data_IF_190189837389
#
_entry.id   IF_190189837389
#
_cell.length_a   1.000
_cell.length_b   1.000
_cell.length_c   1.000
_cell.angle_alpha   90.00
_cell.angle_beta   90.00
_cell.angle_gamma   90.00
#
_symmetry.space_group_name_H-M   'P 1'
#
loop_
_entity.id
_entity.type
_entity.pdbx_description
1 polymer ?
#
# COMPACT_ATOMS: atom_id res chain seq x y z
N UNK A 1 3.40 4.09 6.92
CA UNK A 1 2.34 4.88 7.31
C UNK A 1 2.45 6.17 7.46
N UNK A 2 2.45 7.42 6.53
CA UNK A 2 3.06 8.38 6.87
C UNK A 2 2.90 9.34 8.12
N UNK A 3 4.24 9.95 8.46
CA UNK A 3 4.31 10.60 9.78
C UNK A 3 3.84 12.10 9.32
N UNK A 4 3.08 12.61 9.96
CA UNK A 4 2.66 13.92 9.79
C UNK A 4 2.19 14.75 10.92
N UNK A 5 2.47 16.28 11.20
CA UNK A 5 1.97 16.68 12.52
C UNK A 5 0.54 15.87 13.09
N UNK A 6 -0.34 15.93 12.45
CA UNK A 6 -1.30 14.86 13.19
C UNK A 6 -1.48 13.64 13.25
N UNK A 7 -0.53 12.98 14.40
CA UNK A 7 -1.08 11.72 14.56
C UNK A 7 -1.83 10.65 14.76
N UNK A 8 -2.81 10.41 13.57
CA UNK A 8 -4.35 9.62 13.71
C UNK A 8 -4.21 8.24 14.08
N UNK A 9 -2.90 7.61 14.21
CA UNK A 9 -3.16 6.27 14.46
C UNK A 9 -1.41 6.29 15.48
N UNK A 10 -1.38 5.50 17.09
CA UNK A 10 -0.65 5.15 17.84
C UNK A 10 0.81 4.29 17.01
N UNK A 11 2.16 4.61 17.33
CA UNK A 11 2.80 3.82 16.58
C UNK A 11 2.92 2.10 16.82
N UNK A 12 2.16 1.61 17.82
CA UNK A 12 1.87 0.45 18.17
C UNK A 12 0.91 -0.48 16.62
N UNK A 13 -0.21 0.81 16.93
CA UNK A 13 -1.40 0.62 15.69
C UNK A 13 -1.02 0.20 14.57
N UNK A 14 -0.11 1.06 14.50
CA UNK A 14 0.81 1.01 12.57
C UNK A 14 1.71 0.05 12.47
N UNK A 15 2.34 -0.46 13.36
CA UNK A 15 3.36 -1.42 13.80
C UNK A 15 2.29 -2.89 12.91
N UNK A 16 1.29 -2.90 13.74
CA UNK A 16 0.26 -3.98 13.47
C UNK A 16 -0.45 -4.25 12.04
N UNK A 17 -0.80 -2.84 11.94
CA UNK A 17 -0.90 -3.05 10.03
C UNK A 17 0.27 -3.41 8.95
N UNK A 18 1.38 -3.62 9.57
CA UNK A 18 2.44 -4.05 8.71
C UNK A 18 2.81 -5.21 9.05
N UNK A 19 1.93 -5.79 10.70
CA UNK A 19 2.12 -7.49 10.91
C UNK A 19 1.20 -8.40 10.03
N UNK A 20 1.95 -9.51 9.00
CA UNK A 20 1.24 -10.45 8.10
C UNK A 20 0.09 -10.93 9.64
N UNK A 21 -0.69 -11.39 8.72
CA UNK A 21 -1.74 -11.92 9.30
C UNK A 21 -2.37 -13.29 8.96
N UNK A 22 -1.75 -14.78 9.76
CA UNK A 22 -1.77 -15.94 9.22
C UNK A 22 -3.31 -16.25 8.97
N UNK A 23 -3.35 -16.82 7.99
CA UNK A 23 -2.56 -17.71 7.56
C UNK A 23 -1.53 -17.02 6.36
N UNK A 24 -2.07 -15.91 6.23
CA UNK A 24 -1.60 -15.57 4.84
C UNK A 24 -0.32 -14.28 5.32
N UNK A 25 1.30 -14.80 4.85
CA UNK A 25 2.20 -14.53 4.77
C UNK A 25 2.56 -12.57 4.14
N UNK A 26 1.52 -12.82 3.15
CA UNK A 26 1.88 -10.86 2.55
C UNK A 26 0.42 -10.28 2.73
N UNK A 27 -0.40 -10.22 3.82
CA UNK A 27 -1.48 -9.27 3.91
C UNK A 27 -1.23 -8.90 5.50
N UNK A 28 -1.46 -7.65 5.42
CA UNK A 28 -1.42 -7.20 6.98
C UNK A 28 -2.50 -7.04 7.29
N UNK A 29 -2.96 -5.63 8.35
CA UNK A 29 -4.52 -5.55 8.71
C UNK A 29 -5.13 -4.57 7.52
N UNK A 30 -5.42 -4.99 6.37
CA UNK A 30 -5.90 -3.48 5.54
C UNK A 30 -5.10 -3.62 4.54
N UNK A 31 -3.93 -4.59 4.64
CA UNK A 31 -3.13 -3.68 3.65
C UNK A 31 -1.84 -5.45 2.46
N UNK A 32 -1.88 -5.07 1.21
CA UNK A 32 -0.93 -6.46 0.93
C UNK A 32 0.49 -5.76 1.10
N UNK A 33 1.23 -6.55 1.65
CA UNK A 33 2.52 -6.46 1.91
C UNK A 33 3.24 -7.04 0.95
N UNK A 34 3.94 -5.72 0.10
CA UNK A 34 5.13 -6.06 -1.06
C UNK A 34 6.29 -6.64 -0.49
N UNK A 35 6.99 -7.24 -1.07
CA UNK A 35 9.04 -7.11 -0.77
C UNK A 35 9.08 -7.34 0.79
N UNK A 36 8.48 -8.20 1.10
CA UNK A 36 8.66 -8.42 2.33
C UNK A 36 10.00 -8.72 3.14
N UNK A 37 10.66 -8.80 2.48
CA UNK A 37 12.25 -8.99 2.87
C UNK A 37 13.14 -7.56 3.37
N UNK A 38 12.10 -6.27 3.05
CA UNK A 38 12.27 -5.07 3.73
C UNK A 38 11.26 -4.79 4.70
N UNK A 39 12.12 -4.02 5.52
CA UNK A 39 11.38 -3.41 6.93
C UNK A 39 11.64 -2.33 6.52
N UNK A 40 10.44 -1.27 7.36
CA UNK A 40 9.29 -1.75 6.73
C UNK A 40 8.81 -1.83 5.36
N UNK A 41 8.01 -3.24 4.66
CA UNK A 41 8.00 -3.41 3.53
C UNK A 41 7.10 -1.94 2.90
N UNK A 42 7.12 -2.15 1.56
CA UNK A 42 6.40 -1.72 0.44
C UNK A 42 4.80 -2.58 0.79
N UNK A 43 3.65 -1.53 0.92
CA UNK A 43 2.44 -1.41 1.19
C UNK A 43 1.57 -1.31 0.10
N UNK A 44 0.34 -1.44 0.13
CA UNK A 44 -0.82 -1.00 -0.67
C UNK A 44 -2.21 -1.99 -0.76
N UNK A 45 -2.82 -1.77 -1.38
CA UNK A 45 -4.54 -2.05 -1.47
C UNK A 45 -4.93 -1.86 -2.57
N UNK A 46 -5.66 -2.53 -3.56
CA UNK A 46 -7.03 -2.29 -4.68
C UNK A 46 -8.21 -2.36 -4.07
N UNK A 47 -9.32 -1.54 -4.93
CA UNK A 47 -10.35 -2.03 -4.91
C UNK A 47 -11.40 -1.44 -6.01
N UNK A 48 -12.23 -2.54 -6.55
CA UNK A 48 -13.14 -2.29 -7.35
C UNK A 48 -14.57 -2.51 -7.20
N UNK A 49 -14.88 -1.85 -7.90
CA UNK A 49 -16.68 -1.75 -8.11
C UNK A 49 -16.99 -1.53 -9.48
N UNK A 50 -18.29 -1.79 -9.75
CA UNK A 50 -18.49 -1.42 -11.47
C UNK A 50 -18.26 -0.05 -12.21
N UNK A 51 -17.04 -0.23 -12.84
CA UNK A 51 -17.01 1.27 -13.76
C UNK A 51 -15.77 1.95 -12.96
N UNK A 52 -15.70 1.40 -11.58
CA UNK A 52 -14.62 2.43 -10.56
C UNK A 52 -13.55 1.51 -10.29
N UNK A 53 -11.96 1.59 -10.26
CA UNK A 53 -10.93 1.00 -9.70
C UNK A 53 -10.01 2.17 -9.13
N UNK A 54 -9.92 1.42 -7.77
CA UNK A 54 -8.60 2.21 -7.10
C UNK A 54 -7.98 1.39 -6.84
N UNK A 55 -6.31 2.25 -6.96
CA UNK A 55 -5.04 1.38 -6.57
C UNK A 55 -4.37 2.22 -5.67
N UNK A 56 -3.39 2.25 -4.86
CA UNK A 56 -2.78 2.76 -3.54
C UNK A 56 -1.84 2.04 -3.63
N UNK A 57 -0.15 2.20 -3.38
CA UNK A 57 0.62 2.18 -3.07
C UNK A 57 1.92 2.86 -2.06
N UNK A 58 2.49 2.71 -1.26
CA UNK A 58 3.18 3.61 -0.18
C UNK A 58 4.31 2.71 0.46
N UNK A 59 5.56 3.10 0.37
CA UNK A 59 6.81 3.38 0.32
C UNK A 59 7.14 4.23 2.22
N UNK A 60 7.01 2.98 3.50
CA UNK A 60 6.95 3.57 4.28
C UNK A 60 8.88 4.59 4.73
N UNK A 61 10.12 3.51 4.14
CA UNK A 61 10.39 4.11 4.46
C UNK A 61 11.36 5.66 3.35
N UNK A 62 11.07 5.71 2.19
CA UNK A 62 10.67 6.75 1.68
C UNK A 62 9.48 7.62 1.84
N UNK A 63 8.68 7.48 2.61
CA UNK A 63 7.29 8.18 3.13
C UNK A 63 6.83 8.63 1.83
N UNK A 64 6.88 8.33 0.74
CA UNK A 64 6.34 8.39 -0.80
C UNK A 64 4.74 7.50 -0.74
N UNK A 65 3.91 8.03 -1.29
CA UNK A 65 2.40 7.42 -1.75
C UNK A 65 2.15 7.57 -3.46
N UNK A 66 1.29 6.52 -3.54
CA UNK A 66 1.47 6.98 -5.32
C UNK A 66 -0.44 6.03 -5.49
N UNK A 67 -1.36 6.87 -5.52
CA UNK A 67 -2.76 6.90 -5.31
C UNK A 67 -2.71 6.59 -7.24
N UNK A 68 -3.98 6.00 -7.74
CA UNK A 68 -4.45 6.00 -9.02
C UNK A 68 -6.34 5.53 -8.78
N UNK A 69 -6.87 6.66 -9.43
CA UNK A 69 -8.49 6.72 -9.59
C UNK A 69 -8.52 6.62 -11.07
N UNK A 70 -9.66 5.23 -11.14
CA UNK A 70 -9.73 5.58 -12.65
C UNK A 70 -11.36 5.04 -12.84
N UNK A 71 -11.80 5.27 -14.06
CA UNK A 71 -13.88 5.32 -14.15
C UNK A 71 -13.84 4.57 -15.35
N UNK A 72 -13.51 3.55 -15.09
CA UNK A 72 -13.17 2.67 -16.50
C UNK A 72 -13.71 1.29 -15.66
N UNK A 73 -14.23 0.10 -16.79
CA UNK A 73 -14.35 -1.13 -16.10
C UNK A 73 -12.95 -2.17 -16.22
N UNK A 74 -12.14 -1.47 -17.35
CA UNK A 74 -10.84 -2.37 -17.90
C UNK A 74 -9.98 -2.04 -16.72
N UNK A 75 -9.55 -3.04 -16.50
CA UNK A 75 -8.26 -3.39 -15.18
C UNK A 75 -7.25 -3.87 -15.48
N UNK A 76 -5.96 -2.84 -16.24
CA UNK A 76 -4.81 -2.88 -16.92
C UNK A 76 -4.05 -3.12 -15.57
N UNK A 77 -2.84 -3.96 -15.21
CA UNK A 77 -1.50 -3.55 -13.97
C UNK A 77 -1.49 -2.86 -13.45
N UNK A 78 -2.39 -1.94 -12.95
CA UNK A 78 -2.21 -0.38 -12.01
C UNK A 78 -1.02 -1.32 -11.07
N UNK A 79 -1.18 -1.90 -10.47
CA UNK A 79 -0.36 -2.30 -9.00
C UNK A 79 1.01 -2.44 -9.62
N UNK A 80 1.45 -2.98 -10.38
CA UNK A 80 2.83 -2.87 -10.75
C UNK A 80 4.00 -1.31 -11.06
N UNK A 81 2.69 -0.87 -11.87
CA UNK A 81 2.66 0.45 -12.31
C UNK A 81 3.31 1.47 -10.80
N UNK A 82 2.11 1.10 -10.19
CA UNK A 82 2.30 1.84 -8.81
C UNK A 82 3.58 1.86 -7.47
N UNK A 83 3.75 0.32 -7.99
CA UNK A 83 5.21 -0.06 -7.09
C UNK A 83 6.39 0.28 -7.88
N UNK A 84 6.15 0.36 -9.25
CA UNK A 84 7.58 1.24 -9.73
C UNK A 84 7.42 2.60 -9.73
N UNK A 85 6.85 3.21 -9.76
CA UNK A 85 6.71 4.78 -9.48
C UNK A 85 7.14 4.80 -7.76
N UNK A 86 6.53 4.05 -7.00
CA UNK A 86 6.96 4.58 -5.63
C UNK A 86 8.56 4.42 -5.17
N UNK A 87 9.21 3.64 -6.11
CA UNK A 87 10.63 3.09 -6.03
C UNK A 87 11.57 4.29 -7.16
N UNK A 88 10.79 4.73 -7.91
CA UNK A 88 11.74 5.42 -8.77
C UNK A 88 12.56 7.03 -8.01
N UNK A 89 11.96 7.11 -7.24
CA UNK A 89 12.61 7.66 -6.08
C UNK A 89 13.31 7.51 -5.04
N UNK A 90 13.76 6.52 -4.73
CA UNK A 90 14.67 5.92 -3.84
C UNK A 90 16.17 6.11 -4.06
#
# INVERSE_FOLDING_TARGET
>A
MGEGDVQILSEKSRSEMFNPQAPATGYGLGLFLYDSDERPPLVGHSGSVAGYNAHFAFDPQTKLGVSMFRTTSYNPPVVDLLRELTRAVR
#
